data_IF_481322444994
#
_entry.id   IF_481322444994
#
_cell.length_a   1.000
_cell.length_b   1.000
_cell.length_c   1.000
_cell.angle_alpha   90.00
_cell.angle_beta   90.00
_cell.angle_gamma   90.00
#
_symmetry.space_group_name_H-M   'P 1'
#
loop_
_entity.id
_entity.type
_entity.pdbx_description
1 polymer ?
#
# COMPACT_ATOMS: atom_id res chain seq x y z
N UNK A 1 -4.90 2.83 -19.15
CA UNK A 1 -6.05 3.35 -18.34
C UNK A 1 -5.29 2.85 -16.66
N UNK A 2 -4.13 3.31 -15.87
CA UNK A 2 -4.08 2.63 -14.69
C UNK A 2 -4.70 3.09 -13.67
N UNK A 3 -6.07 2.20 -13.57
CA UNK A 3 -7.16 2.63 -12.39
C UNK A 3 -6.69 1.92 -10.98
N UNK A 4 -6.52 2.52 -9.98
CA UNK A 4 -5.82 2.16 -8.81
C UNK A 4 -7.40 1.42 -8.38
N UNK A 5 -6.97 0.19 -7.71
CA UNK A 5 -8.01 -0.21 -7.29
C UNK A 5 -7.96 -0.53 -5.71
N UNK A 6 -8.81 -0.21 -5.07
CA UNK A 6 -9.52 -0.19 -3.66
C UNK A 6 -10.11 -0.91 -3.00
N UNK A 7 -10.10 -1.66 -2.22
CA UNK A 7 -10.79 -3.27 -1.36
C UNK A 7 -11.18 -2.57 -0.10
N UNK A 8 -12.30 -2.51 0.37
CA UNK A 8 -12.44 -2.03 1.65
C UNK A 8 -12.37 -3.08 2.46
N UNK A 9 -11.23 -3.16 3.36
CA UNK A 9 -11.03 -3.73 4.53
C UNK A 9 -12.22 -4.26 5.33
N UNK A 10 -13.20 -3.46 5.72
CA UNK A 10 -14.58 -3.99 6.59
C UNK A 10 -15.68 -5.01 5.46
N UNK A 11 -15.78 -4.79 4.34
CA UNK A 11 -16.76 -5.96 3.72
C UNK A 11 -15.95 -6.51 2.75
N UNK A 12 -14.78 -6.25 2.30
CA UNK A 12 -14.03 -6.99 1.24
C UNK A 12 -14.42 -6.30 -0.28
N UNK A 13 -15.12 -5.27 -0.19
CA UNK A 13 -15.94 -4.59 -1.69
C UNK A 13 -14.26 -4.14 -2.56
N UNK A 14 -14.62 -4.19 -3.54
CA UNK A 14 -13.26 -4.25 -4.59
C UNK A 14 -14.10 -2.87 -4.85
N UNK A 15 -13.00 -1.78 -5.35
CA UNK A 15 -13.60 -0.71 -5.80
C UNK A 15 -12.38 -0.03 -6.80
N UNK A 16 -12.47 -0.09 -8.19
CA UNK A 16 -11.86 0.32 -8.96
C UNK A 16 -12.22 1.89 -9.33
N UNK A 17 -10.69 2.99 -8.92
CA UNK A 17 -11.32 4.39 -9.08
C UNK A 17 -10.19 5.02 -8.84
N UNK A 18 -9.79 5.83 -9.75
CA UNK A 18 -8.35 6.77 -9.98
C UNK A 18 -7.99 7.34 -8.76
N UNK A 19 -9.03 7.59 -7.64
CA UNK A 19 -9.30 8.42 -6.63
C UNK A 19 -9.61 7.67 -5.13
N UNK A 20 -8.59 8.18 -4.50
CA UNK A 20 -8.89 7.32 -2.91
C UNK A 20 -10.60 7.69 -2.46
N UNK A 21 -11.27 6.63 -2.54
CA UNK A 21 -12.60 6.56 -1.83
C UNK A 21 -12.62 7.24 -0.69
N UNK A 22 -13.69 8.24 -0.21
CA UNK A 22 -14.34 8.51 1.30
C UNK A 22 -14.40 7.57 1.71
N UNK A 23 -15.63 6.90 1.19
CA UNK A 23 -16.43 5.80 2.12
C UNK A 23 -16.78 4.53 1.26
N UNK A 24 -16.67 3.62 1.99
CA UNK A 24 -17.32 2.33 0.90
C UNK A 24 -18.93 2.52 0.49
N UNK A 25 -19.14 2.40 -0.81
CA UNK A 25 -20.84 2.23 -0.69
C UNK A 25 -21.54 0.92 -0.66
N UNK A 26 -20.86 0.28 -0.10
CA UNK A 26 -21.58 -0.78 0.45
C UNK A 26 -21.57 -0.80 2.26
N UNK A 27 -20.62 -0.66 2.81
CA UNK A 27 -20.72 -0.31 4.81
C UNK A 27 -20.22 0.71 4.90
N UNK A 28 -20.40 1.93 4.08
CA UNK A 28 -20.11 3.31 4.61
C UNK A 28 -18.62 3.07 5.24
N UNK A 29 -17.93 2.61 5.55
CA UNK A 29 -16.65 2.02 6.07
C UNK A 29 -15.47 3.39 5.32
N UNK A 30 -14.39 3.49 6.28
CA UNK A 30 -13.07 4.51 5.62
C UNK A 30 -12.01 3.98 5.36
N UNK A 31 -12.04 2.46 5.81
CA UNK A 31 -10.71 1.37 5.65
C UNK A 31 -10.86 0.74 4.38
N UNK A 32 -9.88 1.23 3.45
CA UNK A 32 -9.61 0.43 2.47
C UNK A 32 -7.65 0.43 2.36
N UNK A 33 -7.96 -0.74 1.46
CA UNK A 33 -6.14 -1.19 1.36
C UNK A 33 -6.09 -1.27 -0.19
N UNK A 34 -5.30 -0.28 -0.62
CA UNK A 34 -4.94 -0.40 -2.33
C UNK A 34 -4.09 -1.75 -2.40
N UNK A 35 -4.91 -2.61 -3.39
CA UNK A 35 -4.36 -3.65 -4.06
C UNK A 35 -3.64 -3.55 -4.89
N UNK A 36 -3.29 -2.98 -6.00
CA UNK A 36 -3.16 -2.71 -7.46
C UNK A 36 -2.16 -1.06 -7.43
N UNK A 37 -1.17 -1.22 -7.83
CA UNK A 37 -0.71 -0.22 -7.45
C UNK A 37 0.86 -0.60 -7.17
N UNK A 38 1.97 0.32 -7.63
CA UNK A 38 3.13 -0.24 -7.38
C UNK A 38 3.98 -0.24 -5.63
N UNK A 39 4.42 -0.92 -5.08
CA UNK A 39 4.55 -0.93 -3.73
C UNK A 39 5.97 0.37 -3.57
N UNK A 40 5.39 1.66 -2.79
CA UNK A 40 6.49 2.08 -2.64
C UNK A 40 7.35 1.13 -1.44
N UNK A 41 7.53 0.19 -1.84
CA UNK A 41 8.80 -0.58 -0.82
C UNK A 41 10.10 -0.17 -1.56
N UNK A 42 10.99 0.98 -1.13
CA UNK A 42 11.85 1.32 -1.05
C UNK A 42 12.23 0.43 -0.10
N UNK A 43 13.54 -0.46 -0.82
CA UNK A 43 13.83 -1.86 -0.23
C UNK A 43 15.08 -0.52 0.61
N UNK A 44 14.49 -0.27 1.80
CA UNK A 44 15.39 0.24 2.77
C UNK A 44 16.56 -1.08 2.98
N UNK A 45 17.07 -1.77 2.16
CA UNK A 45 18.52 -2.42 1.70
C UNK A 45 19.70 -1.39 2.18
N UNK A 46 20.21 -1.31 3.19
CA UNK A 46 21.13 0.18 3.70
C UNK A 46 21.59 0.08 2.49
N UNK A 47 21.73 1.34 1.49
CA UNK A 47 22.69 1.94 0.84
C UNK A 47 23.16 3.33 1.32
N UNK A 48 22.74 3.49 2.48
CA UNK A 48 23.37 5.09 3.42
C UNK A 48 24.46 4.14 4.19
N UNK A 49 25.46 4.92 4.19
CA UNK A 49 26.57 4.62 5.49
C UNK A 49 26.61 4.35 6.37
N UNK A 50 26.31 3.68 6.85
CA UNK A 50 25.80 3.60 8.91
C UNK A 50 27.45 2.84 8.77
N UNK A 51 28.17 4.05 9.45
CA UNK A 51 29.62 3.50 9.89
C UNK A 51 29.59 2.66 11.49
N UNK A 52 28.66 1.71 11.76
CA UNK A 52 27.93 1.24 12.77
C UNK A 52 27.04 0.13 12.97
N UNK A 53 27.58 -1.12 11.90
CA UNK A 53 26.80 -1.94 11.82
C UNK A 53 27.77 -3.34 11.69
N UNK A 54 28.25 -3.75 13.02
CA UNK A 54 28.82 -5.24 13.04
C UNK A 54 28.11 -5.99 12.67
N UNK A 55 27.51 -6.70 11.64
CA UNK A 55 26.90 -7.95 11.55
C UNK A 55 25.48 -8.06 10.33
N UNK A 56 25.99 -8.77 9.45
CA UNK A 56 25.63 -9.43 7.94
C UNK A 56 25.84 -8.90 7.06
N UNK A 57 26.34 -9.72 5.88
CA UNK A 57 25.96 -11.32 5.61
C UNK A 57 27.18 -12.12 4.83
N UNK A 58 27.76 -12.74 5.46
CA UNK A 58 28.86 -13.69 4.18
C UNK A 58 28.34 -14.67 3.36
#
# INVERSE_FOLDING_TARGET
MAGHVFKCALCGERISSDARPARCPKCGGKAFVHEEGEPLRKKACCTGSCSGCSGCCH
#
